data_IF_493892848616
#
_entry.id   IF_493892848616
#
_cell.length_a   1.000
_cell.length_b   1.000
_cell.length_c   1.000
_cell.angle_alpha   90.00
_cell.angle_beta   90.00
_cell.angle_gamma   90.00
#
_symmetry.space_group_name_H-M   'P 1'
#
loop_
_entity.id
_entity.type
_entity.pdbx_description
1 polymer ?
#
# COMPACT_ATOMS: atom_id res chain seq x y z
N UNK A 1 0.65 -12.32 13.92
CA UNK A 1 0.48 -11.11 13.63
C UNK A 1 1.13 -10.45 13.06
N UNK A 2 0.41 -10.21 11.58
CA UNK A 2 1.45 -9.43 11.12
C UNK A 2 1.04 -7.75 10.99
N UNK A 3 2.28 -7.09 11.47
CA UNK A 3 2.27 -5.89 12.07
C UNK A 3 3.08 -5.53 11.23
N UNK A 4 3.17 -5.05 9.82
CA UNK A 4 4.14 -4.73 8.67
C UNK A 4 4.46 -3.31 8.99
N UNK A 5 5.81 -3.72 9.26
CA UNK A 5 7.01 -2.72 9.63
C UNK A 5 6.53 -1.31 8.27
N UNK A 6 6.93 -0.36 8.51
CA UNK A 6 7.50 0.37 7.65
C UNK A 6 8.47 0.41 6.61
N UNK A 7 7.28 0.33 5.16
CA UNK A 7 8.68 -0.16 4.25
C UNK A 7 9.15 1.14 3.44
N UNK A 8 10.37 1.59 2.84
CA UNK A 8 11.19 2.51 2.58
C UNK A 8 10.84 2.73 1.19
N UNK A 9 10.85 3.81 0.89
CA UNK A 9 10.24 4.56 -0.91
C UNK A 9 11.95 4.77 -1.19
N UNK A 10 12.81 4.37 -0.56
CA UNK A 10 13.99 5.01 -1.32
C UNK A 10 14.65 3.59 -1.79
N UNK A 11 15.66 4.15 -3.18
CA UNK A 11 16.16 3.69 -4.10
C UNK A 11 17.01 4.44 -4.63
N UNK A 12 17.51 5.79 -4.74
CA UNK A 12 18.01 6.67 -5.67
C UNK A 12 18.36 8.20 -4.08
N UNK A 13 19.87 8.09 -4.48
CA UNK A 13 20.70 8.90 -3.55
C UNK A 13 20.81 10.56 -4.17
N UNK A 14 19.96 10.89 -4.96
CA UNK A 14 20.16 12.15 -6.09
C UNK A 14 19.15 12.57 -5.13
N UNK A 15 19.77 14.17 -4.73
CA UNK A 15 18.79 15.68 -3.81
C UNK A 15 18.05 15.48 -4.75
N UNK A 16 16.74 16.00 -4.60
CA UNK A 16 15.74 16.64 -5.91
C UNK A 16 15.46 17.96 -5.38
N UNK A 17 15.51 18.96 -5.89
CA UNK A 17 15.06 19.79 -5.13
C UNK A 17 13.45 20.71 -4.46
N UNK A 18 13.74 21.05 -3.17
CA UNK A 18 12.39 20.70 -2.20
C UNK A 18 11.34 21.40 -2.18
N UNK A 19 10.94 21.78 -3.80
CA UNK A 19 9.47 21.83 -3.95
C UNK A 19 8.41 20.70 -4.35
N UNK A 20 9.32 19.66 -4.80
CA UNK A 20 8.82 18.80 -5.34
C UNK A 20 8.99 17.62 -4.59
N UNK A 21 9.02 17.48 -3.48
CA UNK A 21 9.68 16.70 -2.33
C UNK A 21 8.81 16.28 -1.48
N UNK A 22 7.59 16.55 -1.62
CA UNK A 22 6.00 16.63 -0.24
C UNK A 22 5.93 14.62 -0.41
N UNK A 23 5.90 14.44 -1.72
CA UNK A 23 5.69 12.72 -1.10
C UNK A 23 5.79 11.65 -2.08
N UNK A 24 7.29 11.27 -2.37
CA UNK A 24 8.00 10.16 -3.37
C UNK A 24 7.05 8.75 -3.19
N UNK A 25 6.48 8.39 -2.29
CA UNK A 25 5.60 6.81 -2.39
C UNK A 25 4.30 7.59 -2.93
N UNK A 26 3.14 8.99 -2.68
CA UNK A 26 2.02 9.20 -3.19
C UNK A 26 1.68 8.28 -4.56
N UNK A 27 2.10 8.78 -5.67
CA UNK A 27 1.88 8.47 -7.01
C UNK A 27 2.31 7.07 -7.28
N UNK A 28 3.38 6.29 -6.93
CA UNK A 28 3.36 5.32 -7.34
C UNK A 28 2.38 4.40 -6.79
N UNK A 29 2.04 4.47 -4.92
CA UNK A 29 1.33 3.88 -4.20
C UNK A 29 -0.55 3.54 -4.95
N UNK A 30 -1.03 5.33 -5.23
CA UNK A 30 -1.70 5.51 -6.01
C UNK A 30 -1.94 4.27 -7.35
N UNK A 31 -0.84 4.18 -8.41
CA UNK A 31 -0.84 3.15 -9.20
C UNK A 31 -0.63 2.01 -9.41
N UNK A 32 -0.04 1.28 -8.13
CA UNK A 32 -0.13 -0.17 -8.03
C UNK A 32 -1.79 -0.64 -7.29
N UNK A 33 -2.35 0.57 -6.94
CA UNK A 33 -3.21 0.03 -5.75
C UNK A 33 -4.49 0.20 -7.26
N UNK A 34 -4.53 1.34 -8.43
CA UNK A 34 -5.69 1.47 -9.19
C UNK A 34 -5.51 0.26 -10.22
N UNK A 35 -4.08 -0.66 -10.41
CA UNK A 35 -4.35 -1.29 -11.49
C UNK A 35 -4.28 -2.51 -11.01
N UNK A 36 -4.56 -2.80 -9.70
CA UNK A 36 -4.96 -4.01 -8.81
C UNK A 36 -6.29 -4.43 -8.45
N UNK A 37 -6.82 -3.06 -8.64
CA UNK A 37 -8.33 -2.80 -8.59
C UNK A 37 -9.00 -2.93 -7.00
N UNK A 38 -8.40 -1.85 -6.35
CA UNK A 38 -8.32 -1.65 -4.69
C UNK A 38 -8.96 0.15 -5.23
N UNK A 39 -10.10 -0.12 -4.61
CA UNK A 39 -10.99 0.63 -4.77
C UNK A 39 -10.20 2.11 -3.68
N UNK A 40 -9.51 3.45 -3.99
CA UNK A 40 -8.98 4.06 -3.26
C UNK A 40 -9.64 5.51 -2.77
N UNK A 41 -9.75 5.16 -1.60
CA UNK A 41 -10.12 6.35 -0.59
C UNK A 41 -9.31 7.59 0.10
N UNK A 42 -8.76 8.64 -0.52
CA UNK A 42 -7.96 9.48 -0.04
C UNK A 42 -8.74 10.25 1.57
N UNK A 43 -7.89 9.79 2.35
CA UNK A 43 -8.67 10.22 3.93
C UNK A 43 -8.06 11.85 4.19
N UNK A 44 -6.71 11.52 4.26
CA UNK A 44 -5.77 13.20 4.76
C UNK A 44 -4.56 12.76 3.90
N UNK A 45 -3.61 13.82 3.89
CA UNK A 45 -2.25 13.99 3.87
C UNK A 45 -1.58 13.09 4.56
N UNK A 46 -0.55 11.35 3.97
CA UNK A 46 -0.18 10.91 4.55
C UNK A 46 -1.03 10.07 4.81
N UNK A 47 -2.40 9.92 4.48
CA UNK A 47 -3.62 8.81 4.72
C UNK A 47 -3.85 8.59 3.94
N UNK A 48 -4.50 6.81 3.21
CA UNK A 48 -5.10 6.27 2.05
C UNK A 48 -5.89 5.25 2.59
N UNK A 49 -6.66 5.12 2.64
CA UNK A 49 -8.07 4.16 2.93
C UNK A 49 -7.96 3.24 1.69
N UNK A 50 -8.16 2.15 1.84
CA UNK A 50 -7.94 0.77 0.78
C UNK A 50 -9.16 -0.26 0.76
N UNK A 51 -10.25 -0.73 -0.33
CA UNK A 51 -11.10 -1.51 0.07
C UNK A 51 -10.67 -2.16 -1.36
N UNK A 52 -10.63 -3.74 -1.25
CA UNK A 52 -10.69 -4.52 -2.72
C UNK A 52 -11.74 -5.43 -2.50
N UNK A 53 -12.63 -6.02 -3.25
CA UNK A 53 -14.10 -7.15 -3.60
C UNK A 53 -13.55 -7.99 -4.17
N UNK A 54 -13.38 -9.41 -4.02
CA UNK A 54 -12.94 -10.00 -5.25
C UNK A 54 -13.88 -11.25 -4.37
N UNK A 55 -14.67 -12.05 -5.75
CA UNK A 55 -15.34 -13.43 -5.64
C UNK A 55 -16.08 -13.45 -4.01
N UNK A 56 -16.74 -12.25 -3.24
CA UNK A 56 -17.57 -12.29 -2.30
C UNK A 56 -16.62 -12.15 -0.95
N UNK A 57 -15.10 -11.51 -1.39
CA UNK A 57 -14.45 -11.62 -0.06
C UNK A 57 -14.09 -10.06 0.01
N UNK A 58 -13.75 -9.58 0.77
CA UNK A 58 -13.24 -8.11 0.76
C UNK A 58 -12.39 -7.66 2.25
N UNK A 59 -11.89 -7.16 1.57
CA UNK A 59 -10.59 -6.40 3.06
C UNK A 59 -10.22 -4.66 2.79
N UNK A 60 -10.45 -4.38 4.12
CA UNK A 60 -10.38 -2.84 4.16
C UNK A 60 -9.04 -2.62 4.89
N UNK A 61 -7.84 -2.07 4.22
CA UNK A 61 -6.72 -1.57 4.29
C UNK A 61 -6.45 0.30 4.62
N UNK A 62 -5.64 0.70 5.55
CA UNK A 62 -5.28 1.60 5.74
C UNK A 62 -3.33 2.12 5.38
N UNK A 63 -3.32 2.27 4.31
CA UNK A 63 -1.74 2.95 4.35
C UNK A 63 -1.55 4.65 4.73
N UNK A 64 -0.68 4.66 5.55
CA UNK A 64 -0.04 5.64 6.07
C UNK A 64 1.49 5.66 5.33
N UNK A 65 1.52 6.79 5.01
CA UNK A 65 2.35 6.92 4.28
C UNK A 65 3.77 8.66 4.50
N UNK A 66 4.83 8.71 4.80
CA UNK A 66 5.38 10.02 4.57
C UNK A 66 6.54 10.13 3.41
N UNK A 67 6.79 11.21 3.40
CA UNK A 67 8.26 11.55 2.48
C UNK A 67 8.97 10.57 2.15
N UNK A 68 9.25 9.31 3.23
CA UNK A 68 10.34 8.27 2.48
C UNK A 68 9.86 7.18 2.76
N UNK A 69 8.80 6.88 3.34
CA UNK A 69 8.40 5.26 4.15
C UNK A 69 6.55 5.17 4.08
N UNK A 70 5.97 4.14 3.75
CA UNK A 70 4.83 3.79 3.74
C UNK A 70 4.82 2.38 4.83
N UNK A 71 3.36 2.41 5.25
CA UNK A 71 2.97 1.03 6.24
C UNK A 71 1.65 0.76 5.68
N UNK A 72 1.26 -0.88 5.39
CA UNK A 72 -0.17 -1.07 5.32
C UNK A 72 -0.81 -1.66 6.35
N UNK A 73 -1.86 -1.07 7.13
CA UNK A 73 -2.37 -1.22 7.96
C UNK A 73 -3.41 -2.25 7.35
N UNK A 74 -4.01 -3.45 8.25
CA UNK A 74 -5.36 -3.96 8.01
C UNK A 74 -6.31 -3.36 8.78
N UNK A 75 -7.40 -2.93 8.46
CA UNK A 75 -8.58 -2.39 9.29
C UNK A 75 -9.74 -3.20 9.10
N UNK A 76 -10.37 -3.74 8.37
CA UNK A 76 -11.20 -5.20 8.18
C UNK A 76 -11.45 -5.66 6.92
N UNK A 77 -12.01 -7.51 7.23
CA UNK A 77 -12.71 -7.67 5.88
C UNK A 77 -13.93 -8.71 6.36
N UNK A 78 -14.46 -8.67 5.19
CA UNK A 78 -15.77 -9.41 5.56
C UNK A 78 -15.37 -10.80 4.91
N UNK A 79 -16.14 -11.87 5.04
CA UNK A 79 -16.38 -13.16 4.80
C UNK A 79 -15.07 -13.67 4.37
N UNK A 80 -14.05 -12.98 5.62
CA UNK A 80 -12.35 -13.53 5.79
C UNK A 80 -12.24 -14.86 6.92
N UNK A 81 -13.48 -15.36 7.38
CA UNK A 81 -13.25 -15.85 8.75
C UNK A 81 -11.67 -16.76 9.00
N UNK A 82 -11.29 -16.32 9.36
CA UNK A 82 -9.69 -16.98 9.70
C UNK A 82 -10.09 -17.75 11.02
N UNK A 83 -9.64 -19.31 10.83
CA UNK A 83 -10.24 -20.26 11.75
C UNK A 83 -9.19 -19.71 12.86
N UNK A 84 -9.34 -19.63 14.45
CA UNK A 84 -8.34 -19.56 15.59
C UNK A 84 -7.54 -17.85 15.01
N UNK A 85 -8.42 -17.24 15.25
CA UNK A 85 -8.34 -15.74 15.00
C UNK A 85 -6.61 -15.29 14.50
N UNK A 86 -6.58 -15.99 13.36
CA UNK A 86 -5.55 -15.61 12.66
C UNK A 86 -5.93 -15.02 11.18
N UNK A 87 -4.96 -14.41 10.51
CA UNK A 87 -5.61 -13.62 9.39
C UNK A 87 -5.53 -14.46 7.90
N UNK A 88 -6.51 -14.78 7.45
CA UNK A 88 -6.90 -15.24 6.22
C UNK A 88 -5.80 -15.43 4.93
N UNK A 89 -5.53 -16.29 4.52
CA UNK A 89 -4.25 -16.30 3.39
C UNK A 89 -4.37 -15.48 2.50
N UNK A 90 -5.89 -15.49 1.92
CA UNK A 90 -6.08 -14.23 0.65
C UNK A 90 -5.90 -12.51 0.87
N UNK A 91 -5.65 -12.26 2.61
CA UNK A 91 -5.36 -11.03 2.91
C UNK A 91 -3.96 -11.17 2.79
N UNK A 92 -2.83 -12.29 2.94
CA UNK A 92 -1.62 -11.75 3.12
C UNK A 92 -1.22 -11.97 1.78
N UNK A 93 -1.81 -12.10 1.00
CA UNK A 93 -1.17 -12.46 -0.52
C UNK A 93 -1.81 -11.31 -1.28
N UNK A 94 -2.87 -10.72 -0.63
CA UNK A 94 -3.33 -9.13 -1.57
C UNK A 94 -2.26 -7.89 -1.24
N UNK A 95 -2.37 -8.26 0.38
CA UNK A 95 -1.34 -7.15 0.82
C UNK A 95 0.64 -7.27 0.29
N UNK A 96 0.66 -9.16 0.15
CA UNK A 96 2.34 -9.06 -0.67
C UNK A 96 2.05 -8.44 -1.75
N UNK A 97 1.63 -8.81 -2.49
CA UNK A 97 1.48 -8.60 -4.00
C UNK A 97 1.24 -6.87 -4.25
N UNK A 98 -0.01 -6.11 -3.34
CA UNK A 98 0.30 -5.47 -3.37
C UNK A 98 1.65 -3.94 -2.98
N UNK A 99 1.68 -4.76 -2.31
CA UNK A 99 3.44 -4.41 -1.63
C UNK A 99 4.91 -4.40 -2.94
N UNK A 100 4.68 -6.16 -3.58
CA UNK A 100 5.21 -5.79 -5.02
C UNK A 100 5.02 -4.97 -6.12
N UNK A 101 3.64 -4.57 -6.48
CA UNK A 101 4.04 -3.77 -6.92
C UNK A 101 3.72 -2.28 -7.03
N UNK A 102 3.90 -2.09 -5.67
CA UNK A 102 4.20 -0.19 -4.79
C UNK A 102 5.98 -0.06 -5.49
N UNK A 103 6.36 -1.49 -5.02
CA UNK A 103 8.06 -1.37 -5.15
C UNK A 103 8.17 -2.22 -6.62
N UNK A 104 7.61 -2.30 -7.33
CA UNK A 104 8.16 -1.73 -8.74
C UNK A 104 7.97 -1.09 -9.74
N UNK A 105 6.97 -0.22 -9.14
CA UNK A 105 6.93 1.29 -9.65
C UNK A 105 7.74 2.37 -8.53
N UNK A 106 8.05 2.14 -7.41
CA UNK A 106 9.12 3.29 -7.09
C UNK A 106 10.47 2.78 -8.04
N UNK A 107 10.76 1.85 -8.13
CA UNK A 107 11.79 1.29 -9.04
C UNK A 107 11.62 1.69 -10.63
N UNK A 108 10.64 1.78 -11.09
CA UNK A 108 10.28 2.66 -12.26
C UNK A 108 10.49 3.81 -12.51
N UNK A 109 10.20 4.48 -11.33
CA UNK A 109 10.71 5.94 -11.24
C UNK A 109 12.32 6.10 -11.30
N UNK A 110 13.25 5.02 -10.73
CA UNK A 110 14.70 5.44 -10.94
C UNK A 110 15.41 5.01 -12.35
N UNK A 111 14.53 4.49 -13.41
CA UNK A 111 14.91 4.30 -14.84
C UNK A 111 14.25 5.52 -15.26
N UNK A 112 13.99 6.33 -15.04
CA UNK A 112 13.91 7.59 -16.19
C UNK A 112 14.80 8.90 -16.10
#
# INVERSE_FOLDING_TARGET
MAVQVPLPCKTSTKALPATTAKFRCVRPILYAWLNRGWIINPVSEGVIDGKILLRGHSADIRITYSTNRYQIRHVGSNNMDAKEGKIHSNYNRWVANLNKDIQLELARQNIK
#
